data_IF_215726378039
#
_entry.id   IF_215726378039
#
_cell.length_a   1.000
_cell.length_b   1.000
_cell.length_c   1.000
_cell.angle_alpha   90.00
_cell.angle_beta   90.00
_cell.angle_gamma   90.00
#
_symmetry.space_group_name_H-M   'P 1'
#
loop_
_entity.id
_entity.type
_entity.pdbx_description
1 polymer ?
#
# COMPACT_ATOMS: atom_id res chain seq x y z
N UNK A 1 15.03 7.88 57.57
CA UNK A 1 15.00 8.88 56.80
C UNK A 1 15.89 8.28 55.72
N UNK A 2 15.57 7.63 54.35
CA UNK A 2 16.37 7.08 53.26
C UNK A 2 16.14 8.31 52.52
N UNK A 3 17.60 8.90 51.95
CA UNK A 3 17.93 10.01 51.25
C UNK A 3 17.72 9.37 49.49
N UNK A 4 16.85 10.34 49.24
CA UNK A 4 16.65 9.82 47.52
C UNK A 4 17.54 10.41 46.75
N UNK A 5 18.21 9.86 46.10
CA UNK A 5 19.22 9.81 45.14
C UNK A 5 18.81 11.20 43.53
N UNK A 6 19.94 12.09 43.72
CA UNK A 6 20.24 12.70 42.48
C UNK A 6 19.81 12.07 40.86
N UNK A 7 19.03 11.68 40.39
CA UNK A 7 19.28 11.06 38.81
C UNK A 7 19.00 12.20 37.89
N UNK A 8 19.39 12.18 36.48
CA UNK A 8 19.29 12.90 35.57
C UNK A 8 19.82 14.35 35.05
N UNK A 9 21.40 14.74 35.59
CA UNK A 9 21.90 15.81 34.77
C UNK A 9 22.93 15.34 34.48
N UNK A 10 22.82 16.46 33.11
CA UNK A 10 24.33 15.78 31.98
C UNK A 10 25.23 16.26 32.05
N UNK A 11 26.38 14.65 32.19
CA UNK A 11 27.76 14.69 32.73
C UNK A 11 28.16 13.52 33.94
N UNK A 12 27.07 12.60 33.97
CA UNK A 12 27.13 11.13 35.27
C UNK A 12 26.51 10.37 34.32
N UNK A 13 27.18 9.33 35.13
CA UNK A 13 26.92 8.14 34.70
C UNK A 13 25.17 7.58 34.99
N UNK A 14 24.59 7.00 33.66
CA UNK A 14 23.38 7.09 33.31
C UNK A 14 23.33 5.78 34.48
N UNK A 15 21.95 5.89 35.34
CA UNK A 15 21.41 5.02 36.22
C UNK A 15 20.67 3.74 36.04
N UNK A 16 21.02 2.66 36.51
CA UNK A 16 20.84 1.29 36.15
C UNK A 16 18.88 1.32 36.10
N UNK A 17 18.57 1.84 35.53
CA UNK A 17 16.98 1.55 35.66
C UNK A 17 16.95 -0.20 35.32
N UNK A 18 16.81 -0.91 36.62
CA UNK A 18 16.47 -2.21 36.06
C UNK A 18 15.76 -2.92 35.12
N UNK A 19 15.54 -4.12 35.22
CA UNK A 19 15.08 -5.04 34.03
C UNK A 19 13.16 -4.14 34.24
N UNK A 20 12.81 -4.21 33.19
CA UNK A 20 11.06 -3.35 33.00
C UNK A 20 10.49 -4.53 32.27
N UNK A 21 9.63 -5.80 33.44
CA UNK A 21 9.13 -6.93 32.14
C UNK A 21 7.70 -5.92 31.90
N UNK A 22 7.28 -5.96 31.01
CA UNK A 22 6.18 -5.35 30.27
C UNK A 22 5.45 -6.80 30.20
N UNK A 23 4.31 -7.27 31.37
CA UNK A 23 3.19 -7.73 30.48
C UNK A 23 2.13 -7.73 30.05
N UNK A 24 1.99 -7.95 28.72
CA UNK A 24 1.02 -7.69 27.28
C UNK A 24 0.74 -8.89 28.55
N UNK A 25 -0.92 -8.37 28.42
CA UNK A 25 -1.87 -9.32 28.65
C UNK A 25 -2.59 -9.96 27.20
N UNK A 26 -2.71 -11.13 27.09
CA UNK A 26 -3.23 -11.88 25.51
C UNK A 26 -4.58 -11.32 25.25
N UNK A 27 -4.72 -10.92 24.48
CA UNK A 27 -5.84 -10.57 24.10
C UNK A 27 -7.15 -11.64 23.84
N UNK A 28 -7.88 -11.48 25.08
CA UNK A 28 -8.99 -12.24 25.22
C UNK A 28 -9.84 -11.90 23.87
N UNK A 29 -10.04 -13.03 22.87
CA UNK A 29 -10.23 -13.62 21.61
C UNK A 29 -11.95 -13.70 21.90
N UNK A 30 -13.07 -12.82 21.47
CA UNK A 30 -14.56 -13.23 21.50
C UNK A 30 -14.89 -14.91 21.95
N UNK A 31 -15.39 -14.55 23.33
CA UNK A 31 -15.70 -16.11 23.65
C UNK A 31 -17.31 -16.33 22.83
N UNK A 32 -16.71 -17.22 21.62
CA UNK A 32 -17.80 -17.89 21.36
C UNK A 32 -19.14 -18.23 22.13
N UNK A 33 -20.58 -17.00 22.06
CA UNK A 33 -21.56 -17.94 23.19
C UNK A 33 -21.51 -19.62 22.62
N UNK A 34 -22.07 -20.43 23.56
CA UNK A 34 -22.19 -21.74 23.44
C UNK A 34 -24.07 -21.81 23.37
N UNK A 35 -24.66 -21.25 23.10
CA UNK A 35 -25.98 -21.33 22.82
C UNK A 35 -26.81 -21.18 21.78
N UNK A 36 -26.35 -21.50 20.69
CA UNK A 36 -26.71 -21.60 18.86
C UNK A 36 -27.53 -23.41 18.88
N UNK A 37 -28.69 -23.65 19.57
CA UNK A 37 -29.31 -24.99 19.69
C UNK A 37 -30.01 -24.63 18.05
N UNK A 38 -29.51 -25.23 17.37
CA UNK A 38 -29.92 -25.89 16.54
C UNK A 38 -30.70 -27.44 16.17
N UNK A 39 -32.41 -27.41 16.03
CA UNK A 39 -32.92 -28.46 16.72
C UNK A 39 -32.61 -29.79 15.41
N UNK A 40 -32.23 -30.76 15.79
CA UNK A 40 -32.61 -32.29 15.47
C UNK A 40 -32.76 -32.99 14.08
N UNK A 41 -31.81 -34.01 13.45
CA UNK A 41 -32.43 -35.09 13.00
C UNK A 41 -31.68 -35.92 13.19
N UNK A 42 -31.69 -37.04 13.27
CA UNK A 42 -31.43 -38.53 13.24
C UNK A 42 -29.92 -38.54 13.31
N UNK A 43 -29.23 -39.68 14.30
CA UNK A 43 -30.10 -40.87 14.91
C UNK A 43 -29.44 -42.22 14.67
N UNK A 44 -28.21 -42.57 15.77
CA UNK A 44 -27.75 -44.37 15.00
C UNK A 44 -26.69 -44.40 15.42
N UNK A 45 -26.51 -44.96 16.35
CA UNK A 45 -24.78 -45.39 17.49
C UNK A 45 -25.25 -46.49 17.07
N UNK A 46 -23.41 -47.04 16.84
CA UNK A 46 -23.17 -48.47 16.86
C UNK A 46 -21.47 -48.77 16.92
N UNK A 47 -21.42 -49.09 18.33
CA UNK A 47 -20.00 -49.24 19.10
C UNK A 47 -18.69 -50.38 17.53
N UNK A 48 -17.91 -50.23 17.96
CA UNK A 48 -16.42 -50.12 16.98
C UNK A 48 -16.03 -51.23 16.23
N UNK A 49 -16.08 -51.75 15.12
CA UNK A 49 -15.01 -52.54 14.16
C UNK A 49 -14.75 -52.60 13.03
N UNK A 50 -13.39 -52.53 12.55
CA UNK A 50 -12.43 -52.97 11.94
C UNK A 50 -13.07 -54.21 10.60
N UNK A 51 -13.69 -53.45 9.53
CA UNK A 51 -13.59 -54.56 8.28
C UNK A 51 -13.18 -53.22 7.07
N UNK A 52 -12.07 -53.53 6.46
CA UNK A 52 -12.36 -53.07 4.88
C UNK A 52 -10.74 -52.48 4.55
N UNK A 53 -9.61 -53.35 4.69
CA UNK A 53 -8.66 -52.48 4.12
C UNK A 53 -7.34 -53.77 3.54
N UNK A 54 -7.61 -54.85 3.34
CA UNK A 54 -6.73 -55.87 2.95
C UNK A 54 -5.80 -55.51 2.51
N UNK A 55 -4.09 -55.47 2.54
CA UNK A 55 -2.99 -55.20 2.27
C UNK A 55 -2.20 -56.43 2.82
N UNK A 56 -1.98 -57.44 2.62
CA UNK A 56 -1.83 -59.02 3.64
C UNK A 56 -0.19 -58.45 3.64
N UNK A 57 0.15 -58.96 4.50
CA UNK A 57 1.81 -58.84 5.02
C UNK A 57 3.42 -59.41 4.16
N UNK A 58 2.57 -59.57 2.42
CA UNK A 58 3.84 -59.68 1.81
C UNK A 58 3.09 -59.16 0.22
N UNK A 59 2.59 -58.09 -0.16
CA UNK A 59 1.61 -57.61 -1.08
C UNK A 59 2.29 -56.07 -1.33
N UNK A 60 3.12 -55.64 -2.42
CA UNK A 60 3.16 -54.83 -3.65
C UNK A 60 2.03 -53.64 -3.41
N UNK A 61 1.64 -53.11 -2.46
CA UNK A 61 0.56 -51.81 -2.00
C UNK A 61 1.60 -50.77 -3.00
N UNK A 62 0.78 -50.17 -4.24
CA UNK A 62 1.67 -49.54 -5.32
C UNK A 62 1.40 -47.89 -4.68
N UNK A 63 2.58 -47.44 -5.53
CA UNK A 63 2.31 -45.52 -5.39
C UNK A 63 1.69 -44.95 -5.61
N UNK A 64 0.97 -44.68 -4.26
CA UNK A 64 -0.16 -43.59 -4.21
C UNK A 64 0.65 -42.22 -3.33
N UNK A 65 1.31 -41.93 -4.09
CA UNK A 65 1.98 -40.81 -3.06
C UNK A 65 1.31 -39.30 -3.51
N UNK A 66 0.41 -39.05 -2.37
CA UNK A 66 -0.73 -38.11 -2.56
C UNK A 66 0.06 -36.90 -1.78
N UNK A 67 0.98 -35.82 -2.14
CA UNK A 67 1.52 -35.33 -1.94
C UNK A 67 0.69 -33.97 -1.51
N UNK A 68 -0.13 -34.03 -0.11
CA UNK A 68 -0.66 -32.56 0.46
C UNK A 68 0.55 -32.31 1.36
N UNK A 69 1.52 -32.23 0.34
CA UNK A 69 2.58 -30.80 0.98
C UNK A 69 1.71 -29.27 1.40
N UNK A 70 1.49 -28.81 1.92
CA UNK A 70 0.90 -27.79 2.58
C UNK A 70 1.34 -26.63 1.57
N UNK A 71 0.67 -26.22 0.86
CA UNK A 71 1.13 -25.10 -0.38
C UNK A 71 2.31 -24.26 0.17
N UNK A 72 3.63 -24.30 -0.23
CA UNK A 72 4.05 -23.02 0.02
C UNK A 72 3.29 -21.65 -0.38
N UNK A 73 3.39 -20.45 1.10
CA UNK A 73 2.70 -19.52 0.32
C UNK A 73 3.43 -19.09 -1.25
N UNK A 74 2.32 -18.72 -1.57
CA UNK A 74 3.10 -18.08 -3.36
C UNK A 74 3.61 -16.80 -2.86
N UNK A 75 4.74 -17.22 -3.78
CA UNK A 75 6.14 -15.77 -3.08
C UNK A 75 5.41 -14.58 -3.57
N UNK A 76 5.51 -13.27 -2.51
CA UNK A 76 4.61 -12.19 -3.22
C UNK A 76 4.67 -11.56 -4.80
N UNK A 77 3.96 -11.68 -5.28
CA UNK A 77 3.64 -10.83 -6.61
C UNK A 77 4.74 -10.05 -6.91
N UNK A 78 5.65 -9.42 -7.75
CA UNK A 78 5.92 -8.43 -8.17
C UNK A 78 5.15 -7.22 -8.25
N UNK A 79 5.20 -6.22 -7.69
CA UNK A 79 4.28 -5.43 -8.01
C UNK A 79 4.31 -4.61 -9.35
N UNK A 80 5.30 -4.82 -10.46
CA UNK A 80 5.28 -4.80 -11.13
C UNK A 80 4.62 -4.97 -12.39
N UNK A 81 4.60 -6.89 -11.88
CA UNK A 81 3.50 -7.68 -12.45
C UNK A 81 2.42 -7.21 -12.29
N UNK A 82 1.83 -7.32 -11.21
CA UNK A 82 0.54 -6.80 -10.70
C UNK A 82 -0.08 -5.57 -11.01
N UNK A 83 0.72 -4.45 -11.39
CA UNK A 83 0.42 -3.35 -11.94
C UNK A 83 0.19 -3.30 -13.22
N UNK A 84 1.07 -3.93 -14.02
CA UNK A 84 1.07 -4.44 -15.25
C UNK A 84 -0.63 -5.64 -15.75
N UNK A 85 -0.79 -6.45 -14.84
CA UNK A 85 -2.10 -7.03 -15.20
C UNK A 85 -3.18 -6.28 -14.68
N UNK A 86 -2.87 -5.19 -14.01
CA UNK A 86 -4.04 -4.68 -13.72
C UNK A 86 -4.31 -3.58 -14.59
N UNK A 87 -3.42 -3.17 -15.41
CA UNK A 87 -3.86 -2.45 -16.48
C UNK A 87 -4.26 -2.81 -17.63
N UNK A 88 -4.24 -4.06 -17.75
CA UNK A 88 -5.09 -4.63 -18.69
C UNK A 88 -5.66 -4.75 -18.47
N UNK A 89 -6.67 -4.86 -17.87
CA UNK A 89 -8.06 -5.63 -17.24
C UNK A 89 -9.02 -4.43 -18.08
N UNK A 90 -9.84 -5.14 -18.71
CA UNK A 90 -10.57 -4.35 -19.54
C UNK A 90 -11.42 -3.07 -19.32
N UNK A 91 -12.08 -2.83 -18.25
CA UNK A 91 -12.89 -1.77 -17.63
C UNK A 91 -11.15 -0.70 -16.42
N UNK A 92 -9.88 -1.60 -16.20
CA UNK A 92 -9.07 -0.36 -15.69
C UNK A 92 -8.22 0.78 -16.53
N UNK A 93 -8.35 -0.69 -18.15
CA UNK A 93 -8.08 0.14 -19.51
C UNK A 93 -8.82 1.48 -20.07
N UNK A 94 -10.36 1.26 -20.22
CA UNK A 94 -11.24 1.96 -20.26
C UNK A 94 -10.79 3.27 -19.79
N UNK A 95 -10.61 3.24 -18.54
CA UNK A 95 -11.49 4.16 -17.68
C UNK A 95 -9.52 4.93 -17.96
N UNK A 96 -8.37 4.63 -17.98
CA UNK A 96 -7.27 5.32 -17.89
C UNK A 96 -7.10 5.83 -19.44
N UNK A 97 -8.18 5.42 -20.52
CA UNK A 97 -7.64 6.02 -21.55
C UNK A 97 -8.76 7.41 -21.46
N UNK A 98 -9.68 7.52 -20.75
CA UNK A 98 -10.73 8.20 -20.35
C UNK A 98 -9.86 9.41 -19.44
N UNK A 99 -9.29 8.45 -18.70
CA UNK A 99 -8.49 10.07 -17.21
C UNK A 99 -7.16 10.15 -18.32
N UNK A 100 -6.54 9.78 -19.28
CA UNK A 100 -5.72 10.00 -20.18
C UNK A 100 -6.11 11.03 -20.87
N UNK A 101 -7.30 11.41 -21.27
CA UNK A 101 -7.92 11.98 -22.15
C UNK A 101 -7.95 13.44 -21.83
N UNK A 102 -8.95 13.32 -20.46
CA UNK A 102 -9.09 14.34 -19.31
C UNK A 102 -7.80 15.14 -18.54
N UNK A 103 -6.49 14.26 -18.48
CA UNK A 103 -5.38 14.97 -17.82
C UNK A 103 -4.90 15.80 -18.91
N UNK A 104 -5.16 15.83 -20.26
CA UNK A 104 -4.78 17.05 -21.41
C UNK A 104 -5.51 18.17 -21.42
N UNK A 105 -6.62 17.91 -20.53
CA UNK A 105 -8.01 18.67 -20.93
C UNK A 105 -7.37 20.41 -19.51
N UNK A 106 -7.67 21.53 -19.94
CA UNK A 106 -7.35 22.55 -18.88
C UNK A 106 -8.22 22.91 -17.74
N UNK A 107 -9.02 21.32 -17.55
CA UNK A 107 -10.21 21.90 -16.33
C UNK A 107 -8.96 22.34 -15.18
N UNK A 108 -10.19 22.72 -13.96
CA UNK A 108 -9.18 22.75 -12.58
C UNK A 108 -9.27 21.56 -11.81
N UNK A 109 -10.67 20.74 -12.38
CA UNK A 109 -11.34 19.60 -11.63
C UNK A 109 -10.51 18.26 -11.92
N UNK A 110 -10.16 17.32 -10.97
CA UNK A 110 -10.13 16.26 -11.27
C UNK A 110 -10.77 15.19 -11.39
N UNK A 111 -10.48 14.13 -12.08
CA UNK A 111 -11.43 12.46 -12.27
C UNK A 111 -10.44 11.84 -12.01
N UNK A 112 -11.24 10.46 -11.10
CA UNK A 112 -10.52 9.64 -10.64
C UNK A 112 -11.32 8.66 -10.71
N UNK A 113 -11.22 7.03 -10.12
CA UNK A 113 -11.87 5.99 -9.51
C UNK A 113 -10.99 5.60 -8.70
N UNK A 114 -11.90 4.62 -7.79
CA UNK A 114 -11.85 3.78 -6.83
C UNK A 114 -11.93 2.00 -7.15
N UNK A 115 -10.93 1.14 -7.18
CA UNK A 115 -10.98 0.05 -7.48
C UNK A 115 -11.96 -0.77 -6.25
N UNK A 116 -12.44 -1.39 -6.23
CA UNK A 116 -12.91 -2.34 -4.79
C UNK A 116 -12.06 -3.46 -5.25
N UNK A 117 -11.80 -4.14 -3.77
CA UNK A 117 -11.34 -5.78 -4.00
C UNK A 117 -12.24 -6.64 -4.66
N UNK A 118 -13.95 -6.39 -5.11
CA UNK A 118 -14.57 -7.37 -6.05
C UNK A 118 -14.18 -6.97 -7.65
N UNK A 119 -13.21 -6.27 -7.67
CA UNK A 119 -13.19 -5.20 -8.80
C UNK A 119 -13.68 -4.77 -9.90
N UNK A 120 -15.20 -3.96 -8.99
CA UNK A 120 -15.91 -2.88 -9.21
C UNK A 120 -15.18 -1.91 -9.17
N UNK A 121 -15.29 -0.73 -10.29
CA UNK A 121 -15.00 0.99 -9.91
C UNK A 121 -15.81 1.69 -9.86
N UNK A 122 -15.62 2.76 -8.97
CA UNK A 122 -16.31 3.56 -8.62
C UNK A 122 -15.55 5.04 -8.74
N UNK A 123 -16.31 5.51 -9.23
CA UNK A 123 -15.91 7.24 -9.67
C UNK A 123 -15.29 7.41 -7.83
N UNK A 124 -14.72 8.76 -8.19
CA UNK A 124 -14.50 9.54 -7.26
C UNK A 124 -15.38 10.58 -6.84
N UNK A 125 -15.34 11.27 -5.65
CA UNK A 125 -16.35 12.90 -6.38
C UNK A 125 -15.29 14.16 -5.81
N UNK A 126 -15.28 14.62 -6.70
CA UNK A 126 -15.09 16.27 -6.18
C UNK A 126 -14.94 17.01 -5.42
N UNK A 127 -14.44 17.48 -4.72
CA UNK A 127 -14.73 18.44 -3.70
C UNK A 127 -15.16 19.95 -3.68
N UNK A 128 -14.97 20.67 -3.42
CA UNK A 128 -15.44 22.44 -3.86
C UNK A 128 -13.63 23.04 -4.08
N UNK A 129 -13.22 22.49 -3.21
CA UNK A 129 -11.66 22.79 -3.59
C UNK A 129 -10.93 22.09 -4.72
N UNK A 130 -11.78 21.50 -5.63
CA UNK A 130 -11.39 20.50 -6.70
C UNK A 130 -10.25 19.25 -6.15
N UNK A 131 -10.76 18.73 -5.20
CA UNK A 131 -9.67 17.53 -4.56
C UNK A 131 -10.81 16.47 -4.73
N UNK A 132 -10.00 15.27 -5.27
CA UNK A 132 -10.33 14.31 -5.45
C UNK A 132 -10.48 13.32 -3.98
N UNK A 133 -12.39 12.97 -3.71
CA UNK A 133 -12.10 12.25 -2.65
C UNK A 133 -12.77 11.20 -3.09
N UNK A 134 -12.04 9.50 -2.37
CA UNK A 134 -12.60 8.73 -2.37
C UNK A 134 -13.52 7.64 -0.90
N UNK A 135 -14.35 7.24 -1.41
CA UNK A 135 -14.93 6.46 0.14
C UNK A 135 -13.94 5.33 0.51
N UNK A 136 -12.63 5.34 0.80
CA UNK A 136 -11.95 4.62 1.73
C UNK A 136 -12.45 3.41 2.54
N UNK A 137 -12.18 2.56 2.44
CA UNK A 137 -12.66 1.71 3.57
C UNK A 137 -12.36 0.44 3.22
N UNK A 138 -13.15 -0.98 3.87
CA UNK A 138 -12.50 -2.50 3.85
C UNK A 138 -12.86 -2.75 2.53
N UNK A 139 -13.30 -2.69 1.72
CA UNK A 139 -13.58 -3.18 -0.01
C UNK A 139 -12.65 -2.61 -0.35
N UNK A 140 -11.55 -1.71 -0.14
CA UNK A 140 -10.73 -0.56 -1.21
C UNK A 140 -9.55 -1.64 -1.69
N UNK A 141 -9.56 -1.46 -2.98
CA UNK A 141 -7.97 -2.46 -3.43
C UNK A 141 -6.83 -1.56 -3.83
N UNK A 142 -7.38 -0.18 -4.55
CA UNK A 142 -7.04 1.17 -5.16
C UNK A 142 -7.10 2.41 -5.53
N UNK A 143 -6.91 3.55 -5.94
CA UNK A 143 -7.31 4.80 -6.57
C UNK A 143 -6.63 5.03 -7.58
N UNK A 144 -7.55 5.31 -8.65
CA UNK A 144 -6.51 6.41 -9.89
C UNK A 144 -6.98 7.56 -10.08
N UNK A 145 -6.18 8.66 -9.99
CA UNK A 145 -6.96 10.33 -10.67
C UNK A 145 -6.09 10.61 -11.60
N UNK A 146 -6.49 11.74 -11.81
CA UNK A 146 -5.78 12.53 -12.91
C UNK A 146 -5.35 14.08 -12.17
N UNK A 147 -4.08 14.37 -12.54
CA UNK A 147 -3.49 15.64 -12.72
C UNK A 147 -3.03 16.58 -13.88
N UNK A 148 -3.76 17.75 -13.63
CA UNK A 148 -3.91 18.59 -14.64
C UNK A 148 -2.81 19.67 -14.94
N UNK A 149 -2.67 20.06 -16.39
CA UNK A 149 -1.54 20.27 -17.02
C UNK A 149 -1.10 21.63 -15.97
N UNK A 150 -0.10 21.87 -15.87
CA UNK A 150 0.19 23.21 -14.61
C UNK A 150 0.11 22.55 -13.08
N UNK A 151 -0.12 21.14 -13.17
CA UNK A 151 0.28 20.90 -11.77
C UNK A 151 1.44 20.16 -11.88
N UNK A 152 1.56 19.43 -10.41
CA UNK A 152 2.82 18.31 -10.14
C UNK A 152 2.41 17.52 -10.87
N UNK A 153 2.76 16.49 -12.09
CA UNK A 153 2.47 15.30 -12.47
C UNK A 153 2.66 14.00 -12.14
N UNK A 154 2.63 13.64 -10.68
CA UNK A 154 3.44 12.58 -9.86
C UNK A 154 2.71 13.11 -8.79
N UNK A 155 2.29 11.66 -7.62
CA UNK A 155 1.77 12.06 -6.88
C UNK A 155 1.78 12.87 -5.39
N UNK A 156 1.30 13.56 -4.69
CA UNK A 156 1.40 14.78 -3.73
C UNK A 156 1.61 14.09 -2.99
N UNK A 157 1.65 14.73 -1.48
CA UNK A 157 1.10 14.02 -0.10
C UNK A 157 -0.13 13.55 0.33
N UNK A 158 -1.29 14.68 -0.37
CA UNK A 158 -2.61 13.83 -0.22
C UNK A 158 -2.76 12.96 -0.56
N UNK A 159 -2.23 12.54 -1.92
CA UNK A 159 -2.26 11.23 -2.63
C UNK A 159 -1.87 9.88 -1.89
N UNK A 160 -0.23 10.05 -1.37
CA UNK A 160 0.50 9.04 -0.24
C UNK A 160 -0.46 8.65 0.82
N UNK A 161 -0.96 9.67 1.38
CA UNK A 161 -2.15 9.42 2.51
C UNK A 161 -3.18 8.79 2.36
N UNK A 162 -3.74 9.01 1.44
CA UNK A 162 -5.28 8.00 0.54
C UNK A 162 -4.47 6.92 0.50
N UNK A 163 -3.63 6.51 -0.16
CA UNK A 163 -2.81 5.71 -0.70
C UNK A 163 -2.55 4.76 0.68
N UNK A 164 -1.54 5.31 1.80
CA UNK A 164 -1.74 4.41 2.90
C UNK A 164 -3.38 4.16 3.64
N UNK A 165 -3.85 4.64 3.32
CA UNK A 165 -5.77 4.37 4.52
C UNK A 165 -5.55 3.59 3.41
N UNK A 166 -5.78 3.14 2.25
CA UNK A 166 -6.30 2.06 1.53
C UNK A 166 -4.99 0.65 1.88
N UNK A 167 -3.81 0.84 2.35
CA UNK A 167 -2.91 -0.02 2.50
C UNK A 167 -3.78 -0.68 4.01
N UNK A 168 -4.13 -0.17 4.57
CA UNK A 168 -4.75 0.02 5.97
C UNK A 168 -5.55 -0.90 6.33
N UNK A 169 -6.36 -0.59 4.74
CA UNK A 169 -8.03 -1.45 4.98
C UNK A 169 -7.78 -2.96 4.12
N UNK A 170 -6.35 -3.23 3.71
CA UNK A 170 -5.54 -4.77 3.43
C UNK A 170 -5.70 -5.87 4.34
N UNK A 171 -5.55 -7.46 4.09
CA UNK A 171 -5.28 -7.93 5.57
C UNK A 171 -4.01 -7.82 5.23
N UNK A 172 -3.32 -7.94 6.51
CA UNK A 172 -1.79 -8.21 7.01
C UNK A 172 -0.89 -8.79 6.06
N UNK A 173 -1.49 -9.70 5.73
CA UNK A 173 -0.18 -10.62 4.76
C UNK A 173 -0.44 -10.10 3.15
N UNK A 174 -1.64 -9.00 2.90
CA UNK A 174 -2.09 -8.54 1.63
C UNK A 174 -1.66 -7.52 1.24
N UNK A 175 -1.08 -6.80 2.17
CA UNK A 175 -0.49 -5.34 2.60
C UNK A 175 0.00 -4.31 0.58
N UNK A 176 0.47 -5.04 0.18
CA UNK A 176 1.36 -5.16 -1.13
C UNK A 176 -0.13 -5.30 -2.40
N UNK A 177 -0.84 -5.40 -2.30
CA UNK A 177 -2.36 -5.19 -2.95
C UNK A 177 -2.63 -4.40 -3.42
N UNK A 178 -2.84 -3.21 -2.26
CA UNK A 178 -2.79 -2.41 -2.31
C UNK A 178 -1.93 -1.09 -3.37
N UNK A 179 -2.88 -0.19 -4.06
CA UNK A 179 -2.15 0.73 -4.66
C UNK A 179 -2.74 2.09 -5.25
N UNK A 180 -2.13 2.94 -5.47
CA UNK A 180 -2.65 4.08 -5.99
C UNK A 180 -1.89 4.68 -7.52
N UNK A 181 -2.35 5.67 -8.17
CA UNK A 181 -2.21 5.55 -9.15
C UNK A 181 -2.79 7.22 -9.96
N UNK A 182 -1.70 7.71 -10.80
CA UNK A 182 -1.77 9.32 -11.16
C UNK A 182 -1.69 9.25 -12.83
N UNK A 183 -2.42 10.00 -13.21
CA UNK A 183 -2.61 10.13 -14.65
C UNK A 183 -2.39 11.78 -15.12
N UNK A 184 -1.38 12.09 -15.38
CA UNK A 184 -0.79 13.53 -16.43
C UNK A 184 -0.47 13.38 -17.35
N UNK A 185 0.02 14.43 -17.76
CA UNK A 185 0.36 15.15 -19.23
C UNK A 185 2.14 14.66 -19.13
N UNK A 186 2.93 14.49 -17.84
CA UNK A 186 4.11 13.90 -17.30
C UNK A 186 4.13 11.95 -17.63
N UNK A 187 2.36 11.51 -17.58
CA UNK A 187 2.56 10.02 -17.62
C UNK A 187 1.56 9.47 -17.01
N UNK A 188 1.81 7.89 -16.69
CA UNK A 188 0.86 7.68 -15.97
C UNK A 188 1.60 6.77 -15.02
N UNK A 189 1.43 7.51 -13.32
CA UNK A 189 2.77 6.50 -12.35
C UNK A 189 1.50 5.33 -11.66
N UNK A 190 2.00 4.38 -11.09
CA UNK A 190 1.46 3.82 -9.93
C UNK A 190 2.49 3.64 -8.66
N UNK A 191 1.89 3.01 -7.74
CA UNK A 191 2.60 2.61 -6.64
C UNK A 191 2.28 1.55 -5.78
N UNK A 192 2.60 1.21 -5.12
CA UNK A 192 2.51 -0.30 -4.61
C UNK A 192 3.44 -0.56 -3.22
N UNK A 193 2.34 -0.92 -2.37
CA UNK A 193 3.54 -1.45 -0.49
C UNK A 193 4.05 -2.11 -1.02
N UNK A 194 5.39 -2.17 -0.85
CA UNK A 194 6.38 -3.35 -0.35
C UNK A 194 7.12 -3.47 1.28
N UNK A 195 6.63 -2.89 1.99
CA UNK A 195 6.76 -3.04 3.46
C UNK A 195 5.95 -3.72 4.43
N UNK A 196 5.86 -3.88 5.46
CA UNK A 196 5.33 -4.65 6.24
C UNK A 196 4.33 -3.86 6.96
N UNK A 197 3.27 -4.55 7.82
CA UNK A 197 2.59 -3.09 8.74
C UNK A 197 3.20 -2.49 9.78
N UNK A 198 4.40 -2.92 10.11
CA UNK A 198 5.17 -2.07 11.41
C UNK A 198 5.68 -1.13 10.53
N UNK A 199 6.33 -1.01 9.36
CA UNK A 199 6.47 0.19 7.77
C UNK A 199 5.47 1.52 7.85
N UNK A 200 3.97 1.17 8.36
CA UNK A 200 3.07 1.92 8.11
C UNK A 200 3.16 2.84 9.33
N UNK A 201 2.85 4.09 9.33
CA UNK A 201 2.96 5.23 10.09
C UNK A 201 1.60 5.50 11.17
N UNK A 202 1.82 5.55 12.39
CA UNK A 202 0.58 5.39 12.85
C UNK A 202 -1.22 5.88 11.95
N UNK A 203 -1.47 5.64 12.81
CA UNK A 203 -2.90 6.50 12.54
C UNK A 203 -3.23 7.18 12.88
N UNK A 204 -3.53 8.67 11.87
CA UNK A 204 -4.22 9.93 12.51
C UNK A 204 -5.31 10.07 12.35
N UNK A 205 -6.08 11.19 13.44
CA UNK A 205 -6.85 11.65 13.95
C UNK A 205 -7.11 12.44 12.41
N UNK A 206 -8.15 13.11 11.81
CA UNK A 206 -8.67 13.75 10.77
C UNK A 206 -7.81 15.14 10.94
N UNK A 207 -7.63 15.61 11.93
CA UNK A 207 -6.64 16.68 12.49
C UNK A 207 -5.67 16.90 12.52
N UNK A 208 -4.92 15.74 12.79
CA UNK A 208 -3.47 15.59 13.15
C UNK A 208 -3.25 15.09 11.17
N UNK A 209 -3.89 14.71 10.79
CA UNK A 209 -3.64 14.06 9.32
C UNK A 209 -3.11 15.47 8.40
N UNK A 210 -4.42 16.32 8.70
CA UNK A 210 -4.56 17.72 7.64
C UNK A 210 -2.85 18.61 8.30
N UNK A 211 -2.86 18.44 9.29
CA UNK A 211 -1.47 19.33 9.66
C UNK A 211 -0.35 18.86 9.60
N UNK A 212 -0.11 17.22 9.56
CA UNK A 212 1.08 16.69 9.03
C UNK A 212 0.94 16.90 7.58
N UNK A 213 0.30 16.46 6.29
CA UNK A 213 0.07 16.81 4.70
C UNK A 213 0.62 18.73 4.78
N UNK A 214 -0.06 19.45 5.58
CA UNK A 214 0.24 20.76 5.40
C UNK A 214 1.69 21.18 5.42
N UNK A 215 2.65 19.98 6.46
CA UNK A 215 3.63 20.47 6.49
C UNK A 215 4.41 19.65 5.78
N UNK A 216 3.66 18.36 4.44
CA UNK A 216 4.69 17.80 3.91
C UNK A 216 4.36 18.61 2.56
N UNK A 217 3.29 19.16 2.15
CA UNK A 217 3.14 19.87 1.10
C UNK A 217 4.21 20.77 1.53
N UNK A 218 4.73 21.75 2.57
CA UNK A 218 5.88 22.65 2.31
C UNK A 218 6.51 22.08 1.78
N UNK A 219 7.26 20.80 2.68
CA UNK A 219 8.71 20.31 2.25
C UNK A 219 8.76 20.21 0.75
N UNK A 220 7.41 19.12 0.22
CA UNK A 220 7.06 18.84 -1.35
C UNK A 220 7.21 19.64 -1.82
N UNK A 221 6.81 21.16 -1.69
CA UNK A 221 7.18 22.38 -2.56
C UNK A 221 8.56 23.13 -2.71
N UNK A 222 9.35 22.51 -1.58
CA UNK A 222 10.44 23.25 -1.66
C UNK A 222 11.24 22.59 -2.02
N UNK A 223 11.17 21.06 -2.32
CA UNK A 223 11.94 20.25 -2.88
C UNK A 223 12.10 20.62 -4.55
N UNK A 224 10.60 20.44 -4.87
CA UNK A 224 10.10 20.67 -6.31
C UNK A 224 10.61 22.15 -6.89
N UNK A 225 10.65 23.12 -6.24
CA UNK A 225 11.74 24.53 -6.71
C UNK A 225 12.87 24.29 -6.58
N UNK A 226 13.52 23.44 -5.94
CA UNK A 226 14.88 23.47 -5.67
C UNK A 226 15.50 22.00 -6.62
N UNK A 227 14.76 21.40 -7.64
CA UNK A 227 15.22 20.62 -8.43
C UNK A 227 14.89 21.28 -9.67
N UNK A 228 13.53 21.85 -9.79
CA UNK A 228 13.20 22.91 -11.13
C UNK A 228 14.91 23.59 -11.13
N UNK A 229 15.44 24.15 -10.28
CA UNK A 229 16.70 24.90 -10.08
C UNK A 229 17.85 24.11 -11.16
N UNK A 230 17.42 23.04 -10.47
CA UNK A 230 18.70 22.00 -10.61
C UNK A 230 18.67 21.83 -12.09
N UNK A 231 17.30 21.46 -12.41
CA UNK A 231 17.53 21.11 -14.18
C UNK A 231 17.43 22.12 -14.86
N UNK A 232 17.74 23.53 -14.39
CA UNK A 232 18.13 24.81 -15.08
C UNK A 232 16.79 25.58 -15.40
N UNK A 233 15.83 25.43 -14.92
CA UNK A 233 14.51 25.31 -15.37
C UNK A 233 13.49 26.69 -14.82
N UNK A 234 13.19 27.63 -15.28
CA UNK A 234 12.51 28.84 -14.40
C UNK A 234 11.36 28.95 -13.92
N UNK A 235 10.67 29.20 -13.26
CA UNK A 235 9.50 29.68 -12.31
C UNK A 235 8.56 29.63 -13.51
N UNK A 236 7.18 28.47 -12.95
CA UNK A 236 6.67 28.54 -14.05
C UNK A 236 7.01 27.42 -15.34
N UNK A 237 7.46 26.80 -15.15
CA UNK A 237 8.22 25.44 -15.65
C UNK A 237 7.88 24.35 -14.86
N UNK A 238 8.06 23.33 -15.76
CA UNK A 238 7.25 21.69 -14.89
C UNK A 238 8.47 20.81 -14.66
N UNK A 239 8.71 20.14 -14.30
CA UNK A 239 10.14 19.47 -13.66
C UNK A 239 10.34 18.16 -15.12
N UNK A 240 11.26 17.40 -15.00
CA UNK A 240 11.50 16.41 -16.26
C UNK A 240 10.92 15.26 -15.32
N UNK A 241 10.25 14.35 -15.86
CA UNK A 241 10.27 13.03 -15.70
C UNK A 241 11.16 12.50 -14.17
N UNK A 242 12.35 12.11 -14.40
CA UNK A 242 13.35 12.15 -13.68
C UNK A 242 13.03 13.29 -12.69
N UNK A 243 12.76 14.53 -12.99
CA UNK A 243 12.58 14.93 -11.52
C UNK A 243 11.40 14.95 -10.71
N UNK A 244 10.55 14.63 -11.51
CA UNK A 244 9.11 14.22 -10.72
C UNK A 244 9.21 13.05 -10.19
N UNK A 245 10.09 12.02 -10.66
CA UNK A 245 10.76 10.21 -9.77
C UNK A 245 11.39 10.76 -8.61
N UNK A 246 12.11 11.86 -8.76
CA UNK A 246 13.25 12.57 -7.83
C UNK A 246 12.13 13.00 -6.69
N UNK A 247 11.08 14.06 -6.37
CA UNK A 247 10.29 14.73 -5.95
C UNK A 247 9.73 13.60 -4.97
N UNK A 248 9.18 12.46 -5.71
CA UNK A 248 8.33 11.63 -5.54
C UNK A 248 9.47 10.50 -4.34
N UNK A 249 10.64 10.24 -4.41
CA UNK A 249 11.68 9.55 -3.49
C UNK A 249 11.45 10.51 -2.27
N UNK A 250 12.29 11.93 -2.57
CA UNK A 250 12.46 12.55 -1.79
C UNK A 250 11.29 12.61 -0.46
N UNK A 251 9.98 12.60 -1.37
CA UNK A 251 8.91 12.87 -0.01
C UNK A 251 8.88 11.14 0.66
N UNK A 252 9.03 10.07 0.14
CA UNK A 252 9.06 8.88 0.44
C UNK A 252 9.93 8.88 1.61
N UNK A 253 11.27 9.30 1.55
CA UNK A 253 12.24 9.56 2.19
C UNK A 253 11.60 10.07 3.50
N UNK A 254 11.30 11.49 3.16
CA UNK A 254 10.94 12.41 4.32
C UNK A 254 10.10 11.80 5.57
N UNK A 255 8.73 10.95 4.54
CA UNK A 255 8.02 10.25 5.74
C UNK A 255 8.36 8.53 6.37
N UNK A 256 9.50 8.52 6.07
CA UNK A 256 10.45 7.27 6.67
C UNK A 256 9.61 5.81 5.71
N UNK A 257 9.17 5.80 4.63
CA UNK A 257 8.63 4.83 3.51
C UNK A 257 9.65 4.46 2.52
N UNK A 258 11.08 5.12 2.17
CA UNK A 258 12.35 4.71 1.60
C UNK A 258 12.49 3.45 1.54
N UNK A 259 11.56 2.74 0.18
CA UNK A 259 12.26 1.55 -0.28
C UNK A 259 10.93 0.75 0.02
N UNK A 260 9.97 1.57 1.02
CA UNK A 260 8.88 0.74 1.18
C UNK A 260 7.66 0.83 0.27
N UNK A 261 7.66 1.75 -1.10
CA UNK A 261 6.55 1.83 -1.61
C UNK A 261 7.17 2.03 -2.66
N UNK A 262 7.08 0.94 -3.86
CA UNK A 262 7.43 0.92 -5.35
C UNK A 262 6.52 1.98 -6.22
N UNK A 263 7.62 2.92 -6.89
CA UNK A 263 7.59 3.43 -8.07
C UNK A 263 7.24 2.91 -9.38
N UNK A 264 5.97 2.70 -10.18
CA UNK A 264 5.79 2.14 -11.31
C UNK A 264 5.41 3.10 -12.53
N UNK A 265 5.87 3.00 -13.31
CA UNK A 265 5.70 4.06 -14.52
C UNK A 265 4.92 3.00 -15.76
N UNK A 266 3.94 3.51 -16.24
CA UNK A 266 2.89 2.94 -17.21
C UNK A 266 2.95 4.14 -18.36
N UNK A 267 3.31 3.36 -19.55
CA UNK A 267 3.56 3.96 -20.70
C UNK A 267 2.95 3.72 -22.04
N UNK A 268 1.34 3.35 -22.58
CA UNK A 268 0.81 2.56 -23.57
C UNK A 268 1.68 1.22 -23.65
N UNK A 269 1.51 0.42 -22.60
CA UNK A 269 1.85 -1.16 -21.99
C UNK A 269 3.42 -1.50 -21.83
N UNK A 270 4.18 -0.08 -22.10
CA UNK A 270 5.10 0.07 -21.68
C UNK A 270 5.38 0.31 -20.09
N UNK A 271 5.13 -1.14 -19.30
CA UNK A 271 5.46 -0.77 -17.88
C UNK A 271 7.00 -0.65 -17.10
N UNK A 272 6.91 -0.42 -16.24
CA UNK A 272 8.84 -0.46 -15.44
C UNK A 272 8.82 0.05 -14.26
N UNK A 273 9.10 -0.79 -13.49
CA UNK A 273 9.53 -0.16 -11.98
C UNK A 273 10.67 1.14 -12.25
N UNK A 274 10.48 2.00 -11.18
CA UNK A 274 11.18 3.41 -11.16
C UNK A 274 12.55 3.00 -10.12
N UNK A 275 13.58 2.53 -9.93
CA UNK A 275 14.39 1.92 -8.91
C UNK A 275 15.65 3.62 -9.12
N UNK A 276 16.15 3.99 -7.57
CA UNK A 276 16.83 4.13 -7.55
C UNK A 276 18.63 3.29 -8.13
N UNK A 277 19.39 4.42 -8.94
CA UNK A 277 20.39 3.78 -9.01
C UNK A 277 21.89 3.99 -7.68
N UNK A 278 22.80 3.54 -7.46
CA UNK A 278 23.70 4.06 -6.54
C UNK A 278 24.03 5.35 -6.50
N UNK A 279 23.83 6.23 -7.27
CA UNK A 279 23.97 7.30 -7.25
C UNK A 279 22.60 8.50 -7.20
N UNK A 280 21.68 7.45 -6.61
CA UNK A 280 20.14 8.01 -6.15
C UNK A 280 19.37 8.70 -7.31
N UNK A 281 19.63 8.28 -8.62
CA UNK A 281 18.77 8.85 -9.88
C UNK A 281 17.62 7.82 -9.85
N UNK A 282 16.78 8.33 -10.65
CA UNK A 282 15.36 7.74 -10.96
C UNK A 282 16.08 6.56 -12.37
N UNK A 283 16.23 5.57 -12.36
CA UNK A 283 15.90 5.05 -13.50
C UNK A 283 14.91 3.56 -13.72
N UNK A 284 14.43 3.85 -14.94
CA UNK A 284 13.70 2.37 -15.31
C UNK A 284 14.26 1.42 -15.38
N UNK A 285 13.11 0.26 -14.80
CA UNK A 285 13.77 -1.18 -15.10
C UNK A 285 12.17 -1.89 -15.45
N UNK A 286 12.28 -2.60 -16.97
CA UNK A 286 11.16 -2.71 -17.84
C UNK A 286 10.60 -4.05 -17.05
N UNK A 287 9.13 -4.04 -17.13
CA UNK A 287 8.63 -4.97 -16.84
C UNK A 287 7.57 -5.92 -18.03
#
# INVERSE_FOLDING_TARGET
MSKGGNCGYTGEEPCDTGEVIIHVPRPNGPKGDPNLYLPGQGGGGSDPGVIGGDCGVYGNCGDGGGNNAPSNPEPPEDPCKKTKDRVNKPQVKDSLTSLKNHAHTNTKEERGFQELKSGTLQPGTVTEDNQMFFGIGSNSLGTVHTHQPGTIGILAPQDIMTFLDIVREQDPNSLGNAYSGTVSSSGTYFINFTGTASDLPPAMTEAQEAAYVDNLVKLYRKDYRMLLKQEGKASGQILSNTGLEKLFFNLLDNIGLGGKISLIKENNGNTSTIQKDSSGNPVPNPC
#
